data_IF_459784244390
#
_entry.id   IF_459784244390
#
_cell.length_a   1.000
_cell.length_b   1.000
_cell.length_c   1.000
_cell.angle_alpha   90.00
_cell.angle_beta   90.00
_cell.angle_gamma   90.00
#
_symmetry.space_group_name_H-M   'P 1'
#
loop_
_entity.id
_entity.type
_entity.pdbx_description
1 polymer ?
#
# COMPACT_ATOMS: atom_id res chain seq x y z
N UNK A 1 -9.24 20.38 5.43
CA UNK A 1 -9.43 18.75 5.32
C UNK A 1 -10.53 17.43 5.02
N UNK A 2 -11.80 18.22 5.36
CA UNK A 2 -12.80 17.22 5.21
C UNK A 2 -12.99 17.21 2.89
N UNK A 3 -12.22 18.42 2.26
CA UNK A 3 -12.56 18.67 1.22
C UNK A 3 -11.50 16.98 0.43
N UNK A 4 -9.96 17.07 0.91
CA UNK A 4 -9.24 16.36 0.56
C UNK A 4 -9.62 14.49 0.73
N UNK A 5 -10.31 14.81 1.66
CA UNK A 5 -10.74 13.48 2.52
C UNK A 5 -11.97 12.43 1.40
N UNK A 6 -12.74 13.28 1.16
CA UNK A 6 -13.97 13.22 0.12
C UNK A 6 -13.92 13.21 -1.05
N UNK A 7 -12.85 13.93 -1.70
CA UNK A 7 -12.67 14.01 -2.65
C UNK A 7 -11.04 13.13 -3.40
N UNK A 8 -10.32 12.64 -2.20
CA UNK A 8 -9.30 11.69 -2.97
C UNK A 8 -9.24 10.26 -1.71
N UNK A 9 -10.14 10.29 -1.18
CA UNK A 9 -10.37 9.02 -0.33
C UNK A 9 -11.54 7.94 -0.40
N UNK A 10 -12.34 7.06 0.71
CA UNK A 10 -13.23 6.62 0.94
C UNK A 10 -14.33 6.82 1.51
N UNK A 11 -14.51 8.30 1.92
CA UNK A 11 -15.16 8.68 2.13
C UNK A 11 -16.84 8.17 2.21
N UNK A 12 -17.53 7.85 3.68
CA UNK A 12 -17.26 8.34 5.06
C UNK A 12 -16.96 7.30 5.60
N UNK A 13 -15.59 6.38 4.94
CA UNK A 13 -14.52 5.74 6.12
C UNK A 13 -13.46 6.01 5.91
N UNK A 14 -13.58 6.79 6.78
CA UNK A 14 -11.64 7.92 7.07
C UNK A 14 -12.09 8.12 8.06
N UNK A 15 -10.18 8.43 9.04
CA UNK A 15 -10.11 8.57 9.63
C UNK A 15 -9.85 10.49 10.01
N UNK A 16 -10.08 10.76 11.34
CA UNK A 16 -9.53 12.30 11.56
C UNK A 16 -8.10 12.96 11.30
N UNK A 17 -7.03 11.80 11.20
CA UNK A 17 -5.82 11.95 10.88
C UNK A 17 -5.83 12.48 9.60
N UNK A 18 -4.71 13.59 8.81
CA UNK A 18 -4.80 13.95 8.36
C UNK A 18 -3.48 13.54 7.62
N UNK A 19 -3.92 12.58 6.56
CA UNK A 19 -2.97 11.25 5.51
C UNK A 19 -2.05 11.95 4.52
N UNK A 20 -2.16 13.73 3.98
CA UNK A 20 -1.72 14.00 2.84
C UNK A 20 -0.92 15.15 3.26
N UNK A 21 0.46 14.78 2.55
CA UNK A 21 1.65 16.17 2.88
C UNK A 21 1.11 17.40 2.96
N UNK A 22 0.54 17.77 2.23
CA UNK A 22 -0.43 19.04 2.28
C UNK A 22 -0.62 19.67 3.84
N UNK A 23 -1.44 18.54 4.32
CA UNK A 23 -1.45 18.69 6.26
C UNK A 23 -0.37 19.57 6.55
N UNK A 24 0.74 18.68 6.32
CA UNK A 24 1.98 19.30 7.72
C UNK A 24 1.96 20.65 6.74
N UNK A 25 2.42 21.19 6.38
CA UNK A 25 1.68 22.90 5.64
C UNK A 25 1.00 23.72 6.51
N UNK A 26 -0.14 23.00 6.43
CA UNK A 26 -1.04 23.80 7.16
C UNK A 26 -1.25 23.67 8.70
N UNK A 27 -0.52 22.41 8.84
CA UNK A 27 -0.47 22.16 10.52
C UNK A 27 0.68 22.65 10.86
N UNK A 28 1.75 22.92 10.44
CA UNK A 28 3.16 23.86 10.89
C UNK A 28 3.20 25.07 10.55
N UNK A 29 2.55 25.70 9.67
CA UNK A 29 2.65 27.29 9.43
C UNK A 29 4.02 26.94 8.43
N UNK A 30 4.42 26.12 7.95
CA UNK A 30 5.63 25.99 7.25
C UNK A 30 5.37 25.75 5.59
N UNK A 31 5.77 27.22 4.65
CA UNK A 31 5.53 27.19 3.22
C UNK A 31 5.67 25.83 2.25
N UNK A 32 4.97 25.51 1.17
CA UNK A 32 5.11 24.25 0.71
C UNK A 32 6.66 24.05 -0.24
N UNK A 33 7.35 25.04 -0.26
CA UNK A 33 8.47 25.29 -0.93
C UNK A 33 9.62 25.02 0.31
N UNK A 34 9.67 24.67 1.42
CA UNK A 34 10.10 24.59 2.36
C UNK A 34 10.57 22.98 2.49
N UNK A 35 9.68 22.46 1.74
CA UNK A 35 9.60 21.11 1.96
C UNK A 35 10.31 20.46 0.77
N UNK A 36 11.51 19.56 1.02
CA UNK A 36 12.32 19.28 -0.51
C UNK A 36 12.25 17.74 -0.45
N UNK A 37 11.82 17.34 0.18
CA UNK A 37 11.15 15.58 0.08
C UNK A 37 9.60 15.30 0.42
N UNK A 38 8.93 14.24 0.12
CA UNK A 38 7.99 13.82 0.43
C UNK A 38 7.91 12.07 0.27
N UNK A 39 8.23 11.64 1.33
CA UNK A 39 8.30 10.34 1.19
C UNK A 39 7.06 9.27 1.99
N UNK A 40 6.25 8.69 1.28
CA UNK A 40 5.63 7.98 1.34
C UNK A 40 5.95 6.63 2.30
N UNK A 41 5.04 6.43 3.16
CA UNK A 41 5.09 5.22 4.17
C UNK A 41 4.15 3.71 3.56
N UNK A 42 4.62 2.62 3.05
CA UNK A 42 3.16 1.58 2.72
C UNK A 42 3.87 0.33 3.32
N UNK A 43 3.00 -0.59 2.62
CA UNK A 43 3.61 -1.86 2.96
C UNK A 43 4.03 -3.00 1.74
N UNK A 44 4.06 -3.93 1.69
CA UNK A 44 4.05 -4.81 0.42
C UNK A 44 3.10 -5.57 0.21
N UNK A 45 1.83 -5.48 0.90
CA UNK A 45 0.35 -5.89 1.16
C UNK A 45 -0.17 -4.62 1.15
N UNK A 46 -1.56 -4.93 1.32
CA UNK A 46 -2.65 -4.13 1.83
C UNK A 46 -3.15 -4.24 2.78
N UNK A 47 -3.41 -3.38 4.20
CA UNK A 47 -4.47 -3.50 4.99
C UNK A 47 -5.28 -2.68 5.41
N UNK A 48 -6.76 -2.81 5.96
CA UNK A 48 -7.87 -2.09 6.01
C UNK A 48 -8.20 -2.54 7.52
N UNK A 49 -8.60 -1.26 8.18
CA UNK A 49 -8.93 -1.60 9.65
C UNK A 49 -11.07 -0.71 9.35
N UNK A 50 -11.56 -1.82 9.55
CA UNK A 50 -13.28 -1.18 9.81
C UNK A 50 -13.98 -1.61 8.39
N UNK A 51 -14.57 -0.88 8.07
CA UNK A 51 -15.51 -1.37 6.76
C UNK A 51 -15.39 -0.22 5.49
N UNK A 52 -15.98 -0.04 4.44
CA UNK A 52 -15.68 0.19 3.33
C UNK A 52 -15.10 -0.72 2.29
N UNK A 53 -15.28 -0.60 0.89
CA UNK A 53 -14.65 -1.18 -0.38
C UNK A 53 -13.15 -1.71 -0.22
N UNK A 54 -12.87 -2.25 -0.52
CA UNK A 54 -10.97 -2.98 -0.46
C UNK A 54 -11.17 -4.07 -1.67
N UNK A 55 -10.89 -3.67 -3.14
CA UNK A 55 -10.32 -4.52 -3.83
C UNK A 55 -10.07 -5.56 -4.28
N UNK A 56 -8.64 -5.49 -3.47
CA UNK A 56 -7.35 -6.81 -3.30
C UNK A 56 -7.92 -6.92 -1.95
N UNK A 57 -9.12 -7.32 -0.95
CA UNK A 57 -9.12 -8.09 -0.12
C UNK A 57 -9.16 -9.63 -0.20
N UNK A 58 -8.25 -10.24 0.62
CA UNK A 58 -8.23 -11.81 0.57
C UNK A 58 -9.27 -12.36 1.87
N UNK A 59 -9.85 -13.39 1.09
CA UNK A 59 -10.93 -14.04 2.35
C UNK A 59 -10.11 -15.88 2.54
N UNK A 60 -8.94 -15.89 1.73
CA UNK A 60 -8.57 -17.14 1.68
C UNK A 60 -7.23 -17.40 2.46
N UNK A 61 -6.88 -18.86 2.36
CA UNK A 61 -5.48 -19.35 3.55
C UNK A 61 -4.26 -17.85 3.13
N UNK A 62 -4.12 -17.46 2.19
CA UNK A 62 -3.47 -16.36 1.75
C UNK A 62 -3.19 -14.92 2.60
N UNK A 63 -4.85 -14.67 2.98
CA UNK A 63 -5.60 -13.43 3.40
C UNK A 63 -4.91 -13.59 4.98
N UNK A 64 -5.04 -14.97 5.72
CA UNK A 64 -4.97 -15.51 6.75
C UNK A 64 -3.62 -15.77 7.12
N UNK A 65 -2.88 -16.18 6.36
CA UNK A 65 -0.89 -16.10 6.38
C UNK A 65 -0.19 -14.56 6.24
N UNK A 66 -1.29 -13.87 5.79
CA UNK A 66 -0.06 -12.55 5.77
C UNK A 66 -0.75 -11.68 6.70
N UNK A 67 -2.28 -11.95 7.34
CA UNK A 67 -2.57 -11.31 8.50
C UNK A 67 -1.89 -11.90 10.00
N UNK A 68 -1.29 -13.30 9.82
CA UNK A 68 -1.04 -13.83 10.95
C UNK A 68 0.72 -13.59 11.39
N UNK A 69 1.38 -14.07 10.34
CA UNK A 69 2.71 -13.43 9.79
C UNK A 69 3.01 -11.64 9.71
N UNK A 70 2.56 -11.05 9.09
CA UNK A 70 2.65 -9.60 9.28
C UNK A 70 2.14 -8.52 10.93
N UNK A 71 1.23 -10.07 11.99
CA UNK A 71 0.73 -9.45 12.73
C UNK A 71 -0.33 -8.39 12.49
N UNK A 72 -1.21 -8.41 11.93
CA UNK A 72 -2.17 -7.30 11.35
C UNK A 72 -3.19 -7.61 12.28
N UNK A 73 -3.33 -7.03 13.35
CA UNK A 73 -4.23 -6.88 14.65
C UNK A 73 -4.29 -5.92 15.22
N UNK A 74 -5.36 -5.00 15.60
CA UNK A 74 -5.44 -4.09 16.51
C UNK A 74 -4.66 -4.14 18.01
N UNK A 75 -4.07 -2.98 17.91
CA UNK A 75 -2.75 -2.57 19.19
C UNK A 75 -3.72 -2.70 20.48
N UNK A 76 -4.50 -2.17 20.31
CA UNK A 76 -5.10 -1.95 21.64
C UNK A 76 -6.62 -3.08 21.79
N UNK A 77 -7.00 -3.09 20.65
CA UNK A 77 -8.30 -4.36 20.29
C UNK A 77 -8.36 -5.94 20.20
N UNK A 78 -7.34 -6.08 19.63
CA UNK A 78 -6.79 -7.05 19.25
C UNK A 78 -7.57 -7.74 18.18
N UNK A 79 -8.50 -6.73 17.57
CA UNK A 79 -9.14 -7.31 16.20
C UNK A 79 -8.75 -6.97 14.83
N UNK A 80 -8.75 -8.38 14.46
CA UNK A 80 -8.21 -8.62 13.15
C UNK A 80 -8.79 -7.25 11.86
N UNK A 81 -7.31 -7.09 11.20
CA UNK A 81 -7.53 -6.27 10.53
C UNK A 81 -7.41 -6.96 8.69
N UNK A 82 -8.31 -6.74 7.78
CA UNK A 82 -8.64 -6.65 6.47
C UNK A 82 -7.13 -6.73 5.65
N UNK A 83 -7.01 -7.84 5.06
CA UNK A 83 -5.45 -7.68 4.22
C UNK A 83 -5.99 -8.38 3.17
N UNK A 84 -4.89 -7.76 2.11
CA UNK A 84 -5.20 -7.91 0.65
C UNK A 84 -3.54 -8.02 0.18
N UNK A 85 -3.68 -7.83 -1.50
CA UNK A 85 -2.37 -7.79 -2.22
C UNK A 85 -2.47 -6.54 -2.49
N UNK A 86 -1.08 -6.04 -2.71
CA UNK A 86 -0.40 -4.92 -3.29
C UNK A 86 -1.36 -4.36 -4.14
N UNK A 87 -1.86 -2.85 -4.02
CA UNK A 87 -2.45 -2.26 -4.83
C UNK A 87 -1.92 -0.83 -5.50
N UNK A 88 -1.15 -1.40 -6.48
CA UNK A 88 -0.59 -0.28 -7.33
C UNK A 88 -1.17 0.97 -7.68
N UNK A 89 -3.23 0.62 -7.96
CA UNK A 89 -3.83 1.73 -8.30
C UNK A 89 -4.09 2.94 -7.81
N UNK A 90 -4.05 2.42 -5.97
CA UNK A 90 -4.42 2.98 -4.78
C UNK A 90 -2.80 3.71 -4.56
N UNK A 91 -1.48 3.23 -5.03
CA UNK A 91 -0.33 3.72 -4.57
C UNK A 91 0.33 4.83 -6.02
N UNK A 92 -0.60 4.71 -6.93
CA UNK A 92 -0.37 5.82 -7.55
C UNK A 92 -0.92 6.95 -7.45
N UNK A 93 -2.17 6.85 -7.08
CA UNK A 93 -2.98 7.72 -6.80
C UNK A 93 -2.22 8.51 -5.37
N UNK A 94 -1.50 7.81 -4.71
CA UNK A 94 -1.30 8.28 -3.34
C UNK A 94 -0.02 9.39 -3.48
N UNK A 95 0.86 7.99 -4.37
CA UNK A 95 2.03 8.91 -5.29
C UNK A 95 1.74 10.56 -5.89
N UNK A 96 0.41 10.89 -6.41
CA UNK A 96 -0.11 12.11 -7.09
C UNK A 96 -0.76 12.89 -5.75
N UNK A 97 -1.63 12.59 -5.35
CA UNK A 97 -2.06 13.62 -4.20
C UNK A 97 -1.09 14.19 -3.15
N UNK A 98 -0.13 13.05 -2.69
CA UNK A 98 0.78 13.23 -2.18
C UNK A 98 2.33 14.69 -2.51
N UNK A 99 2.23 14.66 -4.15
CA UNK A 99 3.43 14.40 -4.42
C UNK A 99 4.95 14.14 -4.05
N UNK A 100 4.65 12.54 -4.01
CA UNK A 100 5.66 12.09 -3.14
C UNK A 100 6.99 11.63 -4.30
N UNK A 101 8.12 12.11 -3.62
CA UNK A 101 9.35 11.74 -4.42
C UNK A 101 10.00 10.48 -4.08
N UNK A 102 9.56 9.86 -3.38
CA UNK A 102 10.03 8.48 -2.94
C UNK A 102 8.90 7.68 -2.22
N UNK A 103 9.26 6.29 -1.98
CA UNK A 103 8.55 5.10 -1.07
C UNK A 103 9.27 4.82 -0.28
N UNK A 104 8.94 4.27 0.96
CA UNK A 104 9.64 3.34 1.61
C UNK A 104 8.46 2.60 2.08
N UNK A 105 8.76 1.05 1.47
CA UNK A 105 8.14 -0.05 1.48
C UNK A 105 8.60 -0.83 3.01
N UNK A 106 7.61 -1.25 3.33
CA UNK A 106 8.37 -2.27 4.62
C UNK A 106 7.22 -3.53 4.96
N UNK A 107 7.53 -4.67 5.55
CA UNK A 107 6.81 -5.65 5.77
C UNK A 107 7.06 -6.89 4.47
N UNK A 108 7.78 -6.31 3.63
CA UNK A 108 8.22 -7.71 2.77
C UNK A 108 8.66 -9.38 3.25
N UNK A 109 9.27 -9.07 4.65
CA UNK A 109 9.66 -10.41 5.24
C UNK A 109 8.00 -11.00 6.09
N UNK A 110 6.59 -10.51 5.97
CA UNK A 110 5.72 -11.29 5.88
C UNK A 110 5.31 -11.84 4.64
N UNK A 111 5.78 -11.65 3.30
CA UNK A 111 5.11 -12.15 2.06
C UNK A 111 5.99 -13.00 1.73
N UNK A 112 7.58 -13.64 2.10
CA UNK A 112 8.25 -14.84 2.54
C UNK A 112 8.00 -16.30 2.31
N UNK A 113 8.19 -16.96 1.37
CA UNK A 113 7.39 -18.23 1.74
C UNK A 113 6.18 -18.30 0.99
N UNK A 114 5.38 -17.36 0.08
CA UNK A 114 4.72 -17.35 -1.31
C UNK A 114 4.76 -17.68 -1.92
N UNK A 115 4.20 -18.78 -2.60
CA UNK A 115 5.00 -19.25 -3.89
C UNK A 115 5.03 -17.74 -5.21
N UNK A 116 3.78 -17.69 -4.98
CA UNK A 116 3.09 -16.28 -6.34
C UNK A 116 3.23 -15.07 -5.15
N UNK A 117 3.20 -13.99 -5.62
CA UNK A 117 2.99 -12.84 -5.13
C UNK A 117 1.96 -12.32 -6.16
N UNK A 118 1.26 -11.43 -5.92
CA UNK A 118 0.31 -10.56 -6.81
C UNK A 118 -0.45 -9.01 -6.31
N UNK A 119 -0.10 -7.94 -7.87
CA UNK A 119 0.11 -7.36 -7.64
C UNK A 119 -1.09 -6.42 -8.33
N UNK A 120 -1.96 -5.81 -7.95
CA UNK A 120 -3.18 -5.33 -8.33
C UNK A 120 -2.88 -3.70 -9.15
N UNK A 121 -2.79 -4.17 -10.33
CA UNK A 121 -2.37 -3.31 -11.74
C UNK A 121 -3.33 -2.03 -12.38
N UNK A 122 -4.31 -2.37 -12.33
CA UNK A 122 -5.64 -1.79 -12.57
C UNK A 122 -7.36 -2.41 -11.83
N UNK A 123 -8.09 -1.80 -11.94
CA UNK A 123 -9.27 -2.26 -11.70
C UNK A 123 -10.21 -2.62 -12.97
N UNK A 124 -11.23 -3.81 -12.93
CA UNK A 124 -12.19 -3.79 -13.81
C UNK A 124 -13.34 -3.66 -13.37
N UNK A 125 -14.04 -2.60 -14.24
CA UNK A 125 -15.93 -2.16 -13.90
C UNK A 125 -16.31 -3.68 -14.08
N UNK A 126 -18.13 -3.38 -13.98
CA UNK A 126 -18.60 -4.35 -14.03
C UNK A 126 -19.49 -4.11 -15.30
N UNK A 127 -19.47 -3.00 -16.14
CA UNK A 127 -19.09 -3.09 -17.79
C UNK A 127 -18.12 -3.49 -18.23
N UNK A 128 -17.31 -3.94 -17.81
CA UNK A 128 -16.20 -4.31 -18.33
C UNK A 128 -14.44 -3.44 -18.73
N UNK A 129 -14.86 -2.29 -18.57
CA UNK A 129 -13.83 -1.25 -18.78
C UNK A 129 -12.85 -1.68 -17.85
N UNK A 130 -11.23 -1.29 -18.26
CA UNK A 130 -10.46 -1.49 -17.39
C UNK A 130 -9.72 0.10 -16.71
N UNK A 131 -9.82 0.14 -15.25
CA UNK A 131 -9.41 1.30 -15.05
C UNK A 131 -8.20 1.25 -14.47
N UNK A 132 -7.15 2.18 -14.76
CA UNK A 132 -5.85 2.37 -14.35
C UNK A 132 -5.76 3.55 -13.72
N UNK A 133 -6.40 4.36 -13.19
CA UNK A 133 -6.27 5.52 -12.36
C UNK A 133 -7.70 4.76 -11.53
N UNK A 134 -7.23 5.71 -10.14
CA UNK A 134 -8.30 5.02 -9.24
C UNK A 134 -9.62 5.98 -9.02
N UNK A 135 -10.92 5.01 -8.82
CA UNK A 135 -11.77 5.58 -9.12
C UNK A 135 -12.80 6.92 -8.20
N UNK A 136 -13.08 7.69 -8.87
CA UNK A 136 -13.78 8.99 -8.45
C UNK A 136 -15.02 8.64 -7.13
N UNK A 137 -15.84 7.52 -7.17
CA UNK A 137 -16.55 7.53 -6.24
C UNK A 137 -16.39 6.57 -5.79
N UNK A 138 -17.24 6.01 -4.53
CA UNK A 138 -16.65 5.22 -3.61
C UNK A 138 -18.00 4.11 -4.07
N UNK A 139 -19.36 4.09 -4.69
CA UNK A 139 -19.50 2.71 -5.63
C UNK A 139 -19.73 2.62 -6.60
N UNK A 140 -18.21 3.07 -7.38
CA UNK A 140 -17.63 2.79 -8.53
C UNK A 140 -16.65 1.83 -8.13
N UNK A 141 -16.13 2.60 -6.99
CA UNK A 141 -14.70 1.38 -6.26
C UNK A 141 -14.89 -0.03 -5.74
N UNK A 142 -16.59 0.05 -5.08
CA UNK A 142 -17.14 -0.90 -4.91
C UNK A 142 -17.38 -1.85 -5.81
N UNK A 143 -18.14 -1.60 -6.86
CA UNK A 143 -18.15 -2.53 -8.40
C UNK A 143 -17.02 -2.94 -8.94
N UNK A 144 -15.52 -2.44 -8.09
CA UNK A 144 -14.51 -3.09 -9.58
C UNK A 144 -13.90 -4.26 -8.30
N UNK A 145 -13.82 -4.92 -9.55
CA UNK A 145 -12.71 -6.46 -9.40
C UNK A 145 -11.14 -6.14 -9.53
N UNK A 146 -10.07 -6.68 -8.97
CA UNK A 146 -8.68 -6.02 -9.10
C UNK A 146 -8.47 -6.80 -10.65
N UNK A 147 -7.46 -6.41 -11.31
CA UNK A 147 -6.46 -7.21 -11.98
C UNK A 147 -5.35 -7.13 -11.77
N UNK A 148 -4.86 -8.07 -11.72
CA UNK A 148 -3.41 -9.00 -10.92
C UNK A 148 -2.59 -9.06 -11.93
N UNK A 149 -1.40 -9.09 -11.58
CA UNK A 149 -0.02 -9.15 -12.62
C UNK A 149 0.65 -10.06 -11.13
N UNK A 150 0.93 -11.54 -11.56
CA UNK A 150 1.64 -12.51 -10.73
C UNK A 150 3.09 -12.11 -10.68
N UNK A 151 3.55 -12.57 -10.00
CA UNK A 151 5.20 -12.39 -9.54
C UNK A 151 5.73 -13.56 -8.81
N UNK A 152 6.81 -13.95 -9.47
CA UNK A 152 7.49 -14.73 -8.51
C UNK A 152 8.08 -14.57 -7.49
N UNK A 153 7.13 -15.92 -6.15
CA UNK A 153 7.42 -15.78 -4.60
C UNK A 153 9.06 -15.61 -4.21
N UNK A 154 9.56 -15.11 -3.07
CA UNK A 154 11.00 -15.88 -2.29
C UNK A 154 11.16 -15.85 -1.52
N UNK A 155 12.00 -16.85 -1.12
CA UNK A 155 12.02 -17.07 0.36
C UNK A 155 13.19 -16.88 1.16
N UNK A 156 13.05 -17.29 2.40
CA UNK A 156 14.65 -16.71 3.19
C UNK A 156 13.66 -15.55 4.33
N UNK A 157 15.10 -15.55 5.31
CA UNK A 157 15.05 -14.48 6.41
C UNK A 157 15.66 -13.35 6.02
N UNK A 158 14.48 -12.55 5.71
CA UNK A 158 15.20 -11.26 5.24
C UNK A 158 15.87 -10.20 6.35
N UNK A 159 15.59 -10.20 7.62
CA UNK A 159 15.74 -9.67 9.03
C UNK A 159 17.11 -9.50 9.17
N UNK A 160 18.00 -10.38 8.29
CA UNK A 160 19.86 -9.84 8.21
C UNK A 160 19.85 -9.07 7.10
N UNK A 161 19.32 -8.66 6.45
CA UNK A 161 19.84 -7.71 5.24
C UNK A 161 19.55 -6.19 5.22
N UNK A 162 20.29 -5.65 5.08
CA UNK A 162 20.65 -3.97 5.72
C UNK A 162 20.47 -2.99 4.31
N UNK A 163 20.96 -3.69 3.47
CA UNK A 163 20.91 -3.32 2.18
C UNK A 163 19.89 -3.96 1.25
N UNK A 164 19.94 -3.32 -0.25
CA UNK A 164 18.66 -3.75 -1.69
C UNK A 164 19.66 -4.75 -1.77
N UNK A 165 21.17 -4.98 -2.05
CA UNK A 165 22.02 -5.86 -2.63
C UNK A 165 21.79 -7.18 -1.99
N UNK A 166 21.37 -7.26 -0.72
CA UNK A 166 21.55 -8.63 0.25
C UNK A 166 20.30 -9.02 -0.44
N UNK A 167 19.10 -8.48 -0.73
CA UNK A 167 17.75 -9.35 -0.59
C UNK A 167 18.17 -10.06 -1.69
N UNK A 168 17.06 -11.45 -1.51
CA UNK A 168 17.15 -12.56 -2.56
C UNK A 168 16.86 -11.99 -4.08
N UNK A 169 17.54 -12.35 -5.05
CA UNK A 169 17.32 -11.91 -6.16
C UNK A 169 15.81 -11.32 -6.88
N UNK A 170 14.78 -12.45 -6.64
CA UNK A 170 13.48 -12.27 -6.49
C UNK A 170 12.77 -11.64 -5.39
N UNK A 171 12.99 -11.00 -4.65
CA UNK A 171 12.74 -9.96 -3.58
C UNK A 171 13.24 -8.74 -4.13
N UNK A 172 14.25 -8.75 -4.76
CA UNK A 172 14.89 -7.38 -5.50
C UNK A 172 13.77 -7.02 -6.88
N UNK A 173 13.53 -8.43 -7.22
CA UNK A 173 12.72 -8.29 -8.52
C UNK A 173 11.29 -7.48 -8.36
N UNK A 174 10.86 -7.84 -7.12
CA UNK A 174 9.49 -7.75 -6.39
C UNK A 174 9.36 -6.40 -6.65
N UNK A 175 10.76 -5.83 -5.52
CA UNK A 175 11.05 -4.36 -5.08
C UNK A 175 10.77 -3.53 -6.36
N UNK A 176 11.35 -3.80 -7.57
CA UNK A 176 12.10 -2.97 -8.83
C UNK A 176 10.44 -2.71 -9.40
N UNK A 177 9.74 -4.39 -9.64
CA UNK A 177 8.48 -3.92 -10.41
C UNK A 177 7.68 -3.17 -9.55
N UNK A 178 7.32 -2.91 -8.03
CA UNK A 178 6.21 -2.02 -7.41
C UNK A 178 7.42 -0.73 -7.73
N UNK A 179 7.97 -0.45 -7.75
CA UNK A 179 8.56 1.00 -8.64
C UNK A 179 8.39 1.34 -9.45
N UNK A 180 8.58 0.43 -10.61
CA UNK A 180 7.60 0.72 -11.97
C UNK A 180 6.40 0.53 -12.09
N UNK A 181 5.85 0.08 -11.09
CA UNK A 181 4.01 -0.06 -11.45
C UNK A 181 3.43 1.24 -10.26
N UNK A 182 4.25 1.96 -9.43
CA UNK A 182 3.81 2.98 -8.45
C UNK A 182 4.47 3.85 -9.24
N UNK A 183 5.33 3.76 -10.10
CA UNK A 183 6.30 5.49 -10.88
C UNK A 183 6.78 6.32 -9.89
N UNK A 184 6.95 5.95 -9.05
CA UNK A 184 8.01 6.13 -7.87
C UNK A 184 9.09 5.46 -7.13
N UNK A 185 9.76 5.98 -7.53
CA UNK A 185 11.47 5.48 -6.67
C UNK A 185 11.19 4.91 -5.20
N UNK A 186 11.42 3.97 -4.96
CA UNK A 186 11.71 3.32 -3.67
C UNK A 186 13.48 2.77 -3.04
N UNK A 187 13.45 4.23 -2.21
CA UNK A 187 14.52 4.68 -1.76
C UNK A 187 14.79 3.34 -0.33
N UNK A 188 14.12 3.40 0.39
CA UNK A 188 14.12 2.44 1.52
C UNK A 188 13.29 1.33 2.14
N UNK A 189 13.78 0.60 2.13
CA UNK A 189 12.59 -0.84 2.18
C UNK A 189 13.15 -1.54 3.90
N UNK A 190 12.39 -0.64 4.55
CA UNK A 190 12.63 -1.36 5.87
C UNK A 190 11.93 -2.48 6.24
N UNK A 191 12.74 -3.83 6.37
CA UNK A 191 12.20 -4.79 6.11
C UNK A 191 12.02 -4.99 8.37
N UNK A 192 12.57 -4.19 9.42
CA UNK A 192 11.36 -4.22 10.35
C UNK A 192 11.50 -3.20 10.85
N UNK A 193 10.70 -2.58 11.30
CA UNK A 193 10.45 -1.44 12.46
C UNK A 193 9.86 -2.25 13.61
N UNK A 194 10.88 -3.24 14.34
CA UNK A 194 9.76 -3.51 15.54
C UNK A 194 9.64 -1.99 16.60
N UNK A 195 8.22 -1.61 16.37
CA UNK A 195 7.94 -0.39 17.34
C UNK A 195 8.08 -1.02 18.72
N UNK A 196 8.70 0.13 19.39
CA UNK A 196 9.30 0.31 20.51
C UNK A 196 7.71 -0.29 21.55
#
# INVERSE_FOLDING_TARGET
>A
SEMCIRDSGTYPFVTSSHPIAGGACVGTGVGPKMIDEVIGVGKSYTTRVGNGPFPTELFDETGNYIREKGGEYGTTTGRPRRTGWFDAVIMRHAVRVNGLTSLAINKFDTLAGLPVLKVCVAYKTTDGQTLKDFPVTLEELAKCSPIYEEIEGYEGDLSACKTFDELPEKAQAYVKRLEELCGCPIKLSLIHISEP
#
